data_IF_979990890045
#
_entry.id   IF_979990890045
#
_cell.length_a   1.000
_cell.length_b   1.000
_cell.length_c   1.000
_cell.angle_alpha   90.00
_cell.angle_beta   90.00
_cell.angle_gamma   90.00
#
_symmetry.space_group_name_H-M   'P 1'
#
loop_
_entity.id
_entity.type
_entity.pdbx_description
1 polymer ?
#
# COMPACT_ATOMS: atom_id res chain seq x y z
N UNK A 1 0.60 -22.22 -1.71
CA UNK A 1 0.65 -21.09 -1.08
C UNK A 1 0.34 -20.23 -2.18
N UNK A 2 0.21 -18.37 -1.88
CA UNK A 2 -0.76 -17.73 -2.39
C UNK A 2 0.27 -17.12 -3.36
N UNK A 3 1.49 -17.35 -3.73
CA UNK A 3 1.73 -16.87 -4.76
C UNK A 3 2.97 -15.83 -4.71
N UNK A 4 2.81 -15.53 -3.07
CA UNK A 4 3.63 -14.41 -2.24
C UNK A 4 4.92 -14.86 -2.17
N UNK A 5 6.33 -14.48 -2.25
CA UNK A 5 7.67 -14.33 -2.05
C UNK A 5 8.06 -13.94 0.01
N UNK A 6 8.93 -14.84 0.11
CA UNK A 6 9.09 -14.29 1.44
C UNK A 6 9.54 -13.05 1.73
N UNK A 7 10.20 -12.36 1.05
CA UNK A 7 10.24 -10.86 1.07
C UNK A 7 8.60 -9.93 0.83
N UNK A 8 7.81 -10.50 0.36
CA UNK A 8 6.39 -9.22 0.02
C UNK A 8 5.52 -10.09 1.25
N UNK A 9 6.20 -11.35 1.82
CA UNK A 9 5.30 -11.96 3.62
C UNK A 9 6.05 -10.71 4.26
N UNK A 10 7.41 -10.39 4.70
CA UNK A 10 8.07 -9.48 5.95
C UNK A 10 7.69 -8.40 4.91
N UNK A 11 7.22 -7.91 3.90
CA UNK A 11 6.68 -6.07 3.64
C UNK A 11 5.23 -6.12 4.16
N UNK A 12 4.64 -7.55 4.15
CA UNK A 12 2.63 -7.23 4.78
C UNK A 12 2.49 -7.56 6.04
N UNK A 13 3.87 -8.25 7.10
CA UNK A 13 3.47 -7.86 8.13
C UNK A 13 3.91 -6.40 8.94
N UNK A 14 4.64 -5.97 7.88
CA UNK A 14 5.03 -4.20 8.30
C UNK A 14 3.14 -3.25 8.13
N UNK A 15 2.24 -4.22 7.61
CA UNK A 15 1.19 -3.23 7.27
C UNK A 15 0.41 -3.63 9.06
N UNK A 16 0.83 -4.17 9.82
CA UNK A 16 0.46 -3.85 11.56
C UNK A 16 0.95 -2.10 11.66
N UNK A 17 1.72 -1.69 10.89
CA UNK A 17 1.37 0.08 11.05
C UNK A 17 0.22 0.60 10.81
N UNK A 18 -0.39 0.28 9.41
CA UNK A 18 -1.64 0.50 9.20
C UNK A 18 -2.73 -0.85 9.54
N UNK A 19 -2.51 -1.39 10.33
CA UNK A 19 -4.06 -2.29 10.85
C UNK A 19 -4.70 -1.54 11.83
N UNK A 20 -3.88 -0.30 12.43
CA UNK A 20 -4.23 0.71 12.90
C UNK A 20 -4.62 1.76 12.12
N UNK A 21 -4.39 2.18 10.86
CA UNK A 21 -4.98 3.08 10.26
C UNK A 21 -6.19 2.35 9.46
N UNK A 22 -6.83 0.98 9.58
CA UNK A 22 -7.99 0.68 9.35
C UNK A 22 -9.51 0.72 10.32
N UNK A 23 -8.96 1.55 11.24
CA UNK A 23 -9.85 1.47 12.13
C UNK A 23 -10.09 3.13 12.45
N UNK A 24 -10.17 3.71 11.14
CA UNK A 24 -10.69 5.11 10.69
C UNK A 24 -12.13 5.30 11.09
N UNK A 25 -12.95 3.89 10.20
CA UNK A 25 -14.45 3.72 10.45
C UNK A 25 -14.80 3.60 12.12
N UNK A 26 -14.13 4.04 13.10
CA UNK A 26 -14.67 3.87 14.40
C UNK A 26 -13.80 4.69 15.34
N UNK A 27 -14.20 6.13 15.11
CA UNK A 27 -13.56 7.40 15.70
C UNK A 27 -13.09 6.94 16.89
N UNK A 28 -13.29 6.58 17.65
CA UNK A 28 -13.06 6.13 19.39
C UNK A 28 -12.24 4.92 19.80
N UNK A 29 -11.30 4.09 18.95
CA UNK A 29 -10.96 3.60 19.34
C UNK A 29 -9.49 3.40 18.79
N UNK A 30 -8.24 4.01 19.24
CA UNK A 30 -7.14 4.53 19.22
C UNK A 30 -6.43 2.77 18.88
N UNK A 31 -6.44 2.66 17.50
CA UNK A 31 -5.68 1.90 16.74
C UNK A 31 -4.56 0.91 17.81
N UNK A 32 -4.92 0.29 18.36
CA UNK A 32 -4.20 -0.51 18.84
C UNK A 32 -5.20 -2.80 18.74
N UNK A 33 -4.54 -3.07 19.24
CA UNK A 33 -5.27 -4.47 19.48
C UNK A 33 -6.21 -4.41 19.89
N UNK A 34 -7.19 -5.30 19.94
CA UNK A 34 -8.24 -5.57 20.75
C UNK A 34 -9.14 -6.70 21.47
N UNK A 35 -8.77 -7.26 22.37
CA UNK A 35 -8.91 -7.98 23.08
C UNK A 35 -10.35 -9.04 22.69
N UNK A 36 -11.12 -8.28 22.34
CA UNK A 36 -12.68 -8.75 22.53
C UNK A 36 -12.25 -9.24 20.69
N UNK A 37 -11.44 -8.68 19.54
CA UNK A 37 -11.61 -9.75 18.64
C UNK A 37 -10.58 -10.66 18.53
N UNK A 38 -8.97 -10.44 18.92
CA UNK A 38 -7.58 -10.96 18.61
C UNK A 38 -7.12 -11.49 19.53
N UNK A 39 -7.50 -11.54 21.16
CA UNK A 39 -6.70 -11.56 22.69
C UNK A 39 -5.64 -10.91 22.61
N UNK A 40 -5.32 -9.85 22.17
CA UNK A 40 -4.20 -8.91 22.70
C UNK A 40 -4.52 -7.47 22.80
N UNK A 41 -3.99 -6.98 23.40
CA UNK A 41 -4.04 -5.66 23.69
C UNK A 41 -3.05 -4.49 23.67
N UNK A 42 -2.88 -3.55 22.69
CA UNK A 42 -1.56 -2.52 22.44
C UNK A 42 -1.36 -2.53 21.16
N UNK A 43 -1.00 -0.75 20.82
CA UNK A 43 -0.34 -0.69 20.22
C UNK A 43 1.42 -1.22 19.51
N UNK A 44 1.17 -1.22 17.81
CA UNK A 44 2.54 -1.94 17.33
C UNK A 44 3.61 -1.03 17.15
N UNK A 45 3.51 0.39 17.47
CA UNK A 45 4.50 1.79 17.23
C UNK A 45 3.71 2.19 18.67
N UNK A 46 4.76 3.51 18.41
CA UNK A 46 4.60 4.83 19.68
C UNK A 46 3.71 5.80 19.11
N UNK A 47 3.49 6.01 17.83
CA UNK A 47 3.18 6.98 17.22
C UNK A 47 2.25 5.89 16.29
N UNK A 48 0.89 5.28 16.58
CA UNK A 48 0.41 4.70 15.08
C UNK A 48 -0.52 5.08 14.65
N UNK A 49 -0.11 6.95 14.12
CA UNK A 49 -0.86 7.48 13.48
C UNK A 49 0.23 7.74 12.12
N UNK A 50 1.65 7.46 12.19
CA UNK A 50 2.09 7.73 11.23
C UNK A 50 2.43 6.46 10.73
N UNK A 51 2.33 6.65 9.68
CA UNK A 51 3.24 4.90 8.10
C UNK A 51 4.77 5.49 8.16
N UNK A 52 5.69 4.96 8.88
CA UNK A 52 7.09 4.87 9.28
C UNK A 52 7.83 3.73 9.11
N UNK A 53 8.98 3.61 9.40
CA UNK A 53 9.87 2.56 9.44
C UNK A 53 9.96 2.24 10.93
N UNK A 54 9.20 2.64 11.65
CA UNK A 54 8.96 2.58 13.41
C UNK A 54 8.75 1.17 13.65
N UNK A 55 7.60 0.81 12.84
CA UNK A 55 7.63 -0.72 13.37
C UNK A 55 8.66 -2.30 13.08
N UNK A 56 9.43 -1.83 12.31
CA UNK A 56 10.72 -2.58 11.94
C UNK A 56 11.75 -2.72 13.04
N UNK A 57 11.78 -0.99 13.23
CA UNK A 57 12.80 -0.81 14.35
C UNK A 57 12.51 -1.43 15.93
N UNK A 58 10.80 -1.19 16.21
CA UNK A 58 10.73 -1.45 17.48
C UNK A 58 10.57 -3.08 17.35
N UNK A 59 10.61 -3.47 16.48
CA UNK A 59 10.78 -4.95 16.35
C UNK A 59 11.41 -5.36 16.70
N UNK A 60 13.41 -4.94 16.65
CA UNK A 60 14.40 -5.04 16.61
C UNK A 60 14.41 -4.49 18.32
N UNK A 61 14.12 -3.80 18.43
CA UNK A 61 14.12 -3.27 20.04
C UNK A 61 13.39 -3.52 20.94
N UNK A 62 14.07 -4.18 21.91
CA UNK A 62 12.78 -4.69 23.14
C UNK A 62 12.07 -3.40 23.98
N UNK A 63 11.19 -2.92 23.03
CA UNK A 63 10.56 -1.37 23.74
C UNK A 63 9.16 -2.00 25.16
N UNK A 64 9.51 -1.53 25.66
CA UNK A 64 8.07 -1.74 27.21
C UNK A 64 6.94 -0.95 26.55
N UNK A 65 5.86 -1.53 26.96
CA UNK A 65 4.57 -1.25 26.52
C UNK A 65 4.07 -1.51 25.35
N UNK A 66 5.04 -1.48 23.77
CA UNK A 66 4.57 -1.62 22.86
C UNK A 66 3.99 -3.70 22.43
N UNK A 67 3.23 -3.88 21.82
CA UNK A 67 2.82 -5.04 21.56
C UNK A 67 3.97 -6.05 20.59
N UNK A 68 4.00 -7.00 20.76
CA UNK A 68 4.64 -7.96 19.54
C UNK A 68 3.76 -9.36 19.59
N UNK A 69 2.89 -9.59 18.37
CA UNK A 69 2.65 -11.15 18.32
C UNK A 69 4.22 -12.28 18.30
N UNK A 70 3.79 -13.46 18.76
CA UNK A 70 4.60 -14.52 18.31
C UNK A 70 4.76 -14.52 17.33
N UNK A 71 3.70 -14.10 15.83
CA UNK A 71 4.13 -14.17 14.37
C UNK A 71 4.91 -12.90 14.31
N UNK A 72 4.86 -11.87 14.99
CA UNK A 72 5.91 -10.57 14.56
C UNK A 72 7.22 -10.98 15.50
N UNK A 73 7.40 -12.23 16.26
CA UNK A 73 8.46 -12.25 16.92
C UNK A 73 9.40 -13.41 15.96
N UNK A 74 8.65 -14.12 15.47
CA UNK A 74 9.02 -15.02 14.02
C UNK A 74 9.82 -14.71 12.93
N UNK A 75 9.27 -13.33 12.71
CA UNK A 75 10.28 -12.68 11.60
C UNK A 75 11.58 -12.55 12.04
N UNK A 76 11.73 -12.08 13.58
CA UNK A 76 13.48 -11.68 14.05
C UNK A 76 14.06 -13.43 14.23
N UNK A 77 13.04 -13.93 14.50
CA UNK A 77 13.94 -15.30 14.85
C UNK A 77 14.73 -16.39 13.60
N UNK A 78 13.83 -15.94 12.47
CA UNK A 78 14.12 -16.92 11.25
C UNK A 78 15.73 -15.84 10.38
N UNK A 79 16.48 -16.61 10.06
CA UNK A 79 17.29 -15.79 9.65
C UNK A 79 17.10 -15.19 8.19
N UNK A 80 16.57 -16.11 7.05
CA UNK A 80 16.19 -15.23 5.95
C UNK A 80 15.20 -14.19 6.06
N UNK A 81 13.95 -14.19 7.21
CA UNK A 81 13.06 -13.05 7.15
C UNK A 81 13.80 -11.86 7.74
N UNK A 82 14.92 -11.92 8.68
CA UNK A 82 15.50 -11.24 9.68
C UNK A 82 16.43 -10.02 8.51
N UNK A 83 17.11 -10.76 7.10
CA UNK A 83 17.61 -9.69 5.89
C UNK A 83 16.73 -8.84 5.65
N UNK A 84 15.06 -9.77 5.59
CA UNK A 84 14.30 -8.39 4.57
C UNK A 84 13.98 -7.58 5.80
N UNK A 85 13.53 -7.59 7.26
CA UNK A 85 13.88 -6.72 8.30
C UNK A 85 14.98 -5.18 8.17
N UNK A 86 16.13 -6.13 8.54
CA UNK A 86 16.90 -4.99 8.26
C UNK A 86 17.16 -4.45 7.02
N UNK A 87 16.65 -4.43 5.87
CA UNK A 87 16.48 -4.15 4.71
C UNK A 87 15.85 -2.85 5.03
N UNK A 88 14.46 -3.16 5.65
CA UNK A 88 13.16 -2.37 5.44
C UNK A 88 13.50 -1.16 6.44
N UNK A 89 14.38 -1.28 7.54
CA UNK A 89 14.32 -0.53 8.70
C UNK A 89 15.18 0.54 7.60
N UNK A 90 15.95 0.08 6.70
CA UNK A 90 17.06 1.48 5.92
C UNK A 90 16.41 2.03 4.61
N UNK A 91 15.45 1.75 4.25
CA UNK A 91 14.84 1.74 2.86
C UNK A 91 13.31 2.49 2.87
N UNK A 92 12.70 3.50 2.11
CA UNK A 92 11.44 3.87 2.13
C UNK A 92 10.60 2.58 2.00
N UNK A 93 10.19 1.41 2.33
CA UNK A 93 9.83 0.01 2.20
C UNK A 93 8.45 0.18 1.69
N UNK A 94 7.38 1.71 2.57
CA UNK A 94 6.47 1.87 2.41
C UNK A 94 5.79 1.76 0.75
N UNK A 95 6.45 3.06 -0.03
CA UNK A 95 6.47 2.91 -1.29
C UNK A 95 6.99 2.18 -2.41
N UNK A 96 8.04 1.71 -1.83
CA UNK A 96 9.20 0.31 -3.01
C UNK A 96 8.68 -0.94 -3.02
N UNK A 97 8.04 -0.86 -1.74
CA UNK A 97 7.34 -2.26 -1.75
C UNK A 97 5.97 -2.77 -1.51
N UNK A 98 5.46 -1.96 -0.39
CA UNK A 98 4.25 -2.22 0.58
C UNK A 98 3.27 -1.84 -0.46
N UNK A 99 3.06 -1.19 -1.61
CA UNK A 99 1.78 -0.63 -2.22
C UNK A 99 1.60 -1.78 -3.68
N UNK A 100 2.99 -2.09 -3.98
CA UNK A 100 2.47 -2.81 -5.35
C UNK A 100 2.27 -4.44 -4.89
N UNK A 101 2.68 -4.51 -3.65
CA UNK A 101 2.82 -6.26 -2.91
C UNK A 101 0.49 -5.93 -2.43
N UNK A 102 0.40 -4.87 -1.68
CA UNK A 102 -1.04 -4.93 -1.69
C UNK A 102 -1.77 -5.20 -3.25
N UNK A 103 -1.47 -4.29 -4.15
CA UNK A 103 -2.01 -4.31 -5.10
C UNK A 103 -2.49 -5.79 -5.97
N UNK A 104 -1.41 -6.66 -5.64
CA UNK A 104 -0.95 -8.17 -5.89
C UNK A 104 -2.05 -8.64 -4.81
N UNK A 105 -2.26 -8.60 -3.90
CA UNK A 105 -2.87 -9.37 -2.99
C UNK A 105 -4.50 -8.87 -2.80
N UNK A 106 -4.41 -7.40 -3.29
CA UNK A 106 -6.35 -7.24 -3.60
C UNK A 106 -6.73 -7.89 -5.08
N UNK A 107 -5.38 -8.14 -5.79
CA UNK A 107 -6.16 -8.65 -7.24
C UNK A 107 -6.25 -10.50 -7.36
N UNK A 108 -5.34 -11.29 -6.26
CA UNK A 108 -5.05 -12.20 -5.79
C UNK A 108 -6.59 -13.07 -5.59
N UNK A 109 -7.29 -13.89 -7.13
CA UNK A 109 -8.27 -14.38 -6.84
C UNK A 109 -9.62 -13.39 -8.02
N UNK A 110 -8.92 -12.32 -8.63
CA UNK A 110 -9.57 -11.74 -9.91
C UNK A 110 -9.07 -12.43 -11.10
N UNK A 111 -10.01 -13.52 -11.80
CA UNK A 111 -10.28 -14.28 -12.89
C UNK A 111 -10.49 -13.37 -13.90
N UNK A 112 -9.75 -12.38 -14.65
CA UNK A 112 -10.13 -11.92 -15.68
C UNK A 112 -10.61 -12.54 -16.79
N UNK A 113 -12.15 -12.53 -16.48
CA UNK A 113 -13.06 -13.55 -17.71
C UNK A 113 -12.54 -12.83 -19.12
N UNK A 114 -11.87 -13.37 -19.96
CA UNK A 114 -11.82 -12.76 -21.22
C UNK A 114 -12.95 -12.22 -22.59
N UNK A 115 -13.57 -13.03 -21.68
CA UNK A 115 -14.93 -12.65 -22.57
C UNK A 115 -16.06 -11.51 -22.05
N UNK A 116 -15.98 -11.11 -21.06
CA UNK A 116 -16.26 -9.79 -20.91
C UNK A 116 -15.73 -8.34 -20.89
N UNK A 117 -15.12 -8.84 -21.95
CA UNK A 117 -14.02 -7.30 -22.55
C UNK A 117 -14.01 -7.07 -24.16
N UNK A 118 -15.29 -7.06 -24.80
CA UNK A 118 -14.96 -6.43 -26.12
C UNK A 118 -14.21 -4.86 -25.49
N UNK A 119 -12.86 -5.11 -25.95
CA UNK A 119 -12.84 -3.86 -25.82
C UNK A 119 -12.82 -3.00 -27.06
N UNK A 120 -13.85 -1.94 -26.73
CA UNK A 120 -14.71 -0.98 -28.21
C UNK A 120 -12.97 -0.39 -27.82
N UNK A 121 -12.12 -0.92 -28.93
CA UNK A 121 -10.77 0.03 -29.66
C UNK A 121 -11.48 0.91 -30.11
N UNK A 122 -12.00 2.19 -29.58
CA UNK A 122 -12.40 3.52 -29.82
C UNK A 122 -11.67 4.67 -28.89
N UNK A 123 -10.37 4.96 -28.12
CA UNK A 123 -10.13 5.90 -27.63
C UNK A 123 -8.67 5.99 -28.06
N UNK A 124 -9.12 6.60 -29.78
CA UNK A 124 -7.94 6.98 -30.40
C UNK A 124 -7.77 8.11 -31.43
N UNK A 125 -9.24 8.40 -31.44
CA UNK A 125 -9.77 9.30 -32.45
C UNK A 125 -10.32 10.76 -31.89
N UNK A 126 -10.16 10.82 -30.24
CA UNK A 126 -10.74 12.29 -29.63
C UNK A 126 -9.44 13.75 -29.56
N UNK A 127 -8.06 13.00 -29.34
CA UNK A 127 -6.92 13.75 -29.13
C UNK A 127 -6.49 14.46 -30.43
N UNK A 128 -7.37 13.84 -31.76
CA UNK A 128 -6.99 14.71 -32.81
C UNK A 128 -8.12 15.53 -33.33
N UNK A 129 -9.15 15.83 -33.00
CA UNK A 129 -10.04 16.57 -33.29
C UNK A 129 -9.99 18.19 -32.23
N UNK A 130 -9.30 18.06 -31.08
CA UNK A 130 -8.86 19.06 -30.37
C UNK A 130 -8.12 19.98 -31.20
N UNK A 131 -6.93 19.63 -31.55
CA UNK A 131 -6.04 20.34 -32.10
C UNK A 131 -6.25 21.27 -33.28
N UNK A 132 -7.14 20.73 -34.31
CA UNK A 132 -7.72 21.18 -35.43
C UNK A 132 -8.78 22.88 -35.20
N UNK A 133 -9.54 21.95 -33.75
CA UNK A 133 -10.23 23.36 -33.53
C UNK A 133 -9.39 24.75 -32.87
N UNK A 134 -8.44 24.65 -32.41
CA UNK A 134 -8.01 25.66 -31.53
C UNK A 134 -7.04 26.65 -33.35
N UNK A 135 -6.41 25.92 -33.86
CA UNK A 135 -5.77 26.57 -35.24
C UNK A 135 -6.57 26.82 -36.31
N UNK A 136 -7.92 26.91 -36.29
CA UNK A 136 -9.03 27.40 -37.16
C UNK A 136 -9.28 28.73 -36.35
N UNK A 137 -9.94 28.58 -34.84
CA UNK A 137 -10.07 29.86 -34.06
C UNK A 137 -9.09 30.83 -34.05
N UNK A 138 -7.67 30.50 -34.54
CA UNK A 138 -6.63 31.91 -34.44
C UNK A 138 -6.12 32.24 -35.61
N UNK A 139 -7.03 31.47 -36.66
CA UNK A 139 -6.96 31.84 -38.30
C UNK A 139 -7.97 33.05 -38.32
N UNK A 140 -9.06 32.40 -38.23
CA UNK A 140 -10.37 33.28 -38.03
C UNK A 140 -10.29 34.61 -37.74
N UNK A 141 -9.51 35.17 -36.58
CA UNK A 141 -9.29 36.21 -35.64
C UNK A 141 -8.16 36.37 -36.53
N UNK A 142 -7.25 36.49 -36.74
CA UNK A 142 -5.87 37.03 -37.20
C UNK A 142 -6.58 37.61 -39.15
N UNK A 143 -7.54 37.21 -39.65
CA UNK A 143 -8.73 36.96 -40.94
C UNK A 143 -9.31 38.73 -40.58
N UNK A 144 -9.98 38.64 -39.48
CA UNK A 144 -11.11 39.51 -39.18
C UNK A 144 -10.27 40.58 -38.33
N UNK A 145 -8.62 40.83 -38.50
CA UNK A 145 -8.04 42.23 -37.86
C UNK A 145 -7.37 42.61 -39.39
N UNK A 146 -7.50 42.12 -40.19
CA UNK A 146 -6.94 43.02 -41.57
C UNK A 146 -7.79 43.81 -42.91
#
# INVERSE_FOLDING_TARGET
MMGLSDKDIVALSGGHTLTCLLCVICSHLIRKAHPNRSGFDGPWTKEPLQFDNSYFVELLNESEGLLKLPTDAALVADPEFRKYVDLYIKVIWVRACFSPILLKLSELGFTPNPTSCKASAKDSTVLAQEAVGVAVAAVVVSLGYL
#
